data_IF_936615119050
#
_entry.id   IF_936615119050
#
_cell.length_a   1.000
_cell.length_b   1.000
_cell.length_c   1.000
_cell.angle_alpha   90.00
_cell.angle_beta   90.00
_cell.angle_gamma   90.00
#
_symmetry.space_group_name_H-M   'P 1'
#
loop_
_entity.id
_entity.type
_entity.pdbx_description
1 polymer ?
#
# COMPACT_ATOMS: atom_id res chain seq x y z
N UNK A 1 32.66 -18.14 24.93
CA UNK A 1 31.23 -18.03 23.61
C UNK A 1 30.51 -16.93 24.38
N UNK A 2 30.70 -15.76 23.30
CA UNK A 2 29.34 -14.58 23.77
C UNK A 2 28.08 -14.93 23.21
N UNK A 3 26.95 -14.57 24.01
CA UNK A 3 25.89 -14.67 23.44
C UNK A 3 25.64 -14.45 21.96
N UNK A 4 26.42 -13.58 21.75
CA UNK A 4 26.11 -12.52 20.87
C UNK A 4 26.85 -13.12 19.06
N UNK A 5 27.42 -14.08 19.44
CA UNK A 5 27.99 -14.86 18.41
C UNK A 5 26.87 -15.88 17.77
N UNK A 6 25.74 -16.28 18.92
CA UNK A 6 24.48 -17.36 18.77
C UNK A 6 23.01 -17.03 17.59
N UNK A 7 22.98 -15.05 18.15
CA UNK A 7 21.97 -14.46 17.69
C UNK A 7 21.89 -12.80 17.29
N UNK A 8 22.64 -13.11 15.96
CA UNK A 8 21.89 -11.60 15.53
C UNK A 8 20.86 -11.14 16.10
N UNK A 9 21.11 -10.05 17.38
CA UNK A 9 19.95 -8.87 17.02
C UNK A 9 19.99 -7.37 15.92
N UNK A 10 19.11 -7.87 15.68
CA UNK A 10 18.51 -6.74 15.25
C UNK A 10 17.92 -5.55 15.67
N UNK A 11 17.69 -4.38 15.77
CA UNK A 11 17.40 -3.72 16.75
C UNK A 11 16.00 -3.54 16.00
N UNK A 12 15.13 -4.18 17.21
CA UNK A 12 13.69 -3.43 16.59
C UNK A 12 13.58 -2.13 17.06
N UNK A 13 13.10 -1.40 15.35
CA UNK A 13 12.92 0.10 15.74
C UNK A 13 11.72 -0.11 16.13
N UNK A 14 11.38 1.23 16.99
CA UNK A 14 10.52 1.32 18.01
C UNK A 14 8.84 1.44 17.12
N UNK A 15 8.93 1.60 16.05
CA UNK A 15 7.68 2.22 15.43
C UNK A 15 8.29 1.87 14.00
N UNK A 16 7.89 0.96 12.90
CA UNK A 16 7.93 1.19 11.20
C UNK A 16 6.90 2.06 10.83
N UNK A 17 7.01 2.94 10.24
CA UNK A 17 6.11 3.89 9.26
C UNK A 17 6.27 3.49 7.91
N UNK A 18 5.04 3.49 7.23
CA UNK A 18 4.39 2.95 6.47
C UNK A 18 5.03 4.03 4.93
N UNK A 19 5.65 5.35 5.11
CA UNK A 19 6.07 6.20 4.53
C UNK A 19 7.92 6.12 4.18
N UNK A 20 8.59 5.01 5.47
CA UNK A 20 9.44 4.63 5.64
C UNK A 20 9.88 3.79 3.93
N UNK A 21 8.84 2.85 3.42
CA UNK A 21 9.21 2.40 2.29
C UNK A 21 9.64 3.45 0.65
N UNK A 22 9.20 4.51 0.62
CA UNK A 22 9.59 5.53 -0.34
C UNK A 22 11.13 5.23 -0.26
N UNK A 23 11.82 5.37 0.45
CA UNK A 23 13.39 5.69 0.58
C UNK A 23 13.84 4.24 0.59
N UNK A 24 14.47 3.47 -1.02
CA UNK A 24 14.65 2.31 -1.47
C UNK A 24 15.72 1.57 -0.36
N UNK A 25 16.55 2.18 0.46
CA UNK A 25 17.35 1.33 1.71
C UNK A 25 16.45 0.90 2.55
N UNK A 26 15.53 2.23 3.20
CA UNK A 26 14.62 1.50 3.90
C UNK A 26 14.00 0.64 3.73
N UNK A 27 13.04 0.83 2.49
CA UNK A 27 12.56 -0.43 1.46
C UNK A 27 12.97 -2.04 1.92
N UNK A 28 14.17 -1.60 1.54
CA UNK A 28 14.74 -3.02 1.23
C UNK A 28 15.08 -3.70 2.52
N UNK A 29 15.71 -2.70 3.39
CA UNK A 29 15.57 -2.83 5.26
C UNK A 29 13.89 -3.45 5.76
N UNK A 30 12.98 -3.42 5.03
CA UNK A 30 11.69 -3.58 6.17
C UNK A 30 11.21 -4.82 5.10
N UNK A 31 11.80 -5.40 3.48
CA UNK A 31 11.44 -6.35 3.28
C UNK A 31 12.38 -7.62 4.02
N UNK A 32 13.40 -7.36 4.12
CA UNK A 32 14.88 -8.58 4.78
C UNK A 32 14.51 -8.44 6.21
N UNK A 33 13.73 -7.57 6.55
CA UNK A 33 13.57 -8.00 8.33
C UNK A 33 12.18 -8.75 8.57
N UNK A 34 11.23 -8.95 7.62
CA UNK A 34 9.92 -9.21 7.75
C UNK A 34 10.13 -10.80 8.17
N UNK A 35 9.60 -11.35 9.10
CA UNK A 35 9.20 -12.61 9.23
C UNK A 35 7.95 -12.93 8.89
N UNK A 36 7.96 -14.08 7.92
CA UNK A 36 6.63 -14.30 7.33
C UNK A 36 6.73 -15.77 7.99
N UNK A 37 5.47 -15.99 8.53
CA UNK A 37 4.84 -17.06 9.32
C UNK A 37 4.55 -17.88 8.17
N UNK A 38 4.26 -19.25 8.45
CA UNK A 38 3.67 -20.10 6.90
C UNK A 38 2.19 -19.60 6.87
N UNK A 39 1.69 -19.68 7.89
CA UNK A 39 -0.14 -19.01 7.45
C UNK A 39 -0.26 -17.92 6.78
N UNK A 40 0.75 -16.44 7.05
CA UNK A 40 0.80 -15.11 6.24
C UNK A 40 1.52 -15.76 4.64
N UNK A 41 2.55 -17.11 4.83
CA UNK A 41 2.80 -17.03 3.44
C UNK A 41 1.73 -18.05 2.32
N UNK A 42 1.18 -18.54 3.29
CA UNK A 42 -0.38 -18.85 2.22
C UNK A 42 -1.27 -17.68 2.18
N UNK A 43 -1.26 -17.21 2.67
CA UNK A 43 -2.27 -15.46 2.72
C UNK A 43 -1.56 -14.71 1.51
N UNK A 44 -0.41 -14.41 1.48
CA UNK A 44 0.29 -13.80 0.41
C UNK A 44 0.07 -14.34 -0.88
N UNK A 45 0.50 -15.83 -0.99
CA UNK A 45 0.51 -16.16 -2.32
C UNK A 45 -0.77 -16.71 -3.10
N UNK A 46 -1.75 -17.00 -1.82
CA UNK A 46 -3.27 -17.33 -2.18
C UNK A 46 -4.27 -16.46 -2.50
N UNK A 47 -3.88 -15.37 -1.89
CA UNK A 47 -5.32 -14.48 -1.66
C UNK A 47 -4.79 -12.83 -2.22
N UNK A 48 -3.40 -11.81 -1.29
CA UNK A 48 -3.02 -10.80 -1.55
C UNK A 48 -2.15 -10.57 -3.31
N UNK A 49 -1.11 -11.75 -3.53
CA UNK A 49 -0.64 -11.68 -4.65
C UNK A 49 -1.87 -11.25 -6.19
N UNK A 50 -2.51 -12.90 -6.00
CA UNK A 50 -3.58 -12.69 -6.85
C UNK A 50 -4.55 -11.49 -7.15
N UNK A 51 -4.92 -10.37 -5.87
CA UNK A 51 -5.41 -9.73 -5.78
C UNK A 51 -5.45 -8.19 -6.59
N UNK A 52 -3.25 -8.30 -6.44
CA UNK A 52 -2.59 -7.32 -6.83
C UNK A 52 -2.74 -7.53 -8.23
N UNK A 53 -1.87 -8.45 -8.69
CA UNK A 53 -1.78 -8.61 -10.12
C UNK A 53 -2.60 -8.02 -11.00
N UNK A 54 -2.31 -7.79 -12.31
CA UNK A 54 -3.18 -7.11 -13.24
C UNK A 54 -2.40 -7.71 -14.53
N UNK A 55 -1.83 -8.18 -14.66
CA UNK A 55 -1.56 -8.88 -16.16
C UNK A 55 -2.74 -10.29 -16.53
N UNK A 56 -3.23 -10.87 -15.51
CA UNK A 56 -4.19 -11.81 -15.90
C UNK A 56 -6.04 -11.45 -15.40
N UNK A 57 -6.62 -10.92 -16.49
CA UNK A 57 -8.21 -10.17 -16.35
C UNK A 57 -8.66 -10.94 -14.82
N UNK A 58 -8.87 -10.16 -13.81
CA UNK A 58 -9.54 -10.57 -12.70
C UNK A 58 -10.55 -9.88 -12.05
N UNK A 59 -11.75 -9.96 -11.50
CA UNK A 59 -12.78 -8.63 -10.32
C UNK A 59 -11.55 -8.70 -9.30
N UNK A 60 -10.42 -7.77 -9.63
CA UNK A 60 -9.83 -7.41 -8.34
C UNK A 60 -10.41 -6.53 -7.43
N UNK A 61 -10.27 -6.77 -6.09
CA UNK A 61 -10.85 -5.99 -4.85
C UNK A 61 -10.35 -6.01 -4.09
N UNK A 62 -10.28 -4.44 -3.58
CA UNK A 62 -9.50 -3.76 -2.14
C UNK A 62 -9.11 -4.80 -1.08
N UNK A 63 -8.40 -4.51 -0.59
CA UNK A 63 -7.50 -5.60 0.48
C UNK A 63 -7.25 -5.11 1.74
N UNK A 64 -8.51 -5.16 2.94
CA UNK A 64 -8.57 -4.61 4.47
C UNK A 64 -7.75 -5.45 5.05
N UNK A 65 -6.05 -4.77 5.51
CA UNK A 65 -5.52 -5.32 6.69
C UNK A 65 -5.90 -5.04 8.11
N UNK A 66 -6.69 -5.84 8.66
CA UNK A 66 -7.01 -5.93 10.18
C UNK A 66 -6.15 -6.59 11.32
N UNK A 67 -6.20 -6.34 12.29
CA UNK A 67 -5.12 -6.80 13.27
C UNK A 67 -4.77 -5.67 14.76
N UNK A 68 -4.59 -6.47 15.35
CA UNK A 68 -4.27 -5.63 16.68
C UNK A 68 -2.98 -4.81 17.02
N UNK A 69 -3.50 -3.24 17.37
CA UNK A 69 -1.79 -2.72 17.86
C UNK A 69 -0.64 -3.57 17.87
N UNK A 70 0.69 -3.19 17.19
CA UNK A 70 1.42 -3.87 17.42
C UNK A 70 2.09 -5.35 16.61
N UNK A 71 0.97 -5.62 15.94
CA UNK A 71 0.95 -6.97 14.91
C UNK A 71 1.68 -7.08 13.60
N UNK A 72 2.74 -5.87 13.57
CA UNK A 72 2.90 -5.61 12.04
C UNK A 72 2.28 -5.70 11.06
N UNK A 73 1.40 -4.54 11.18
CA UNK A 73 0.15 -4.63 9.78
C UNK A 73 1.09 -3.36 9.25
N UNK A 74 1.42 -2.62 9.26
CA UNK A 74 1.84 -0.83 8.71
C UNK A 74 3.68 -1.90 8.19
N UNK A 75 4.17 -2.85 8.75
CA UNK A 75 5.50 -3.52 7.84
C UNK A 75 4.84 -4.23 7.19
N UNK A 76 4.04 -4.83 7.24
CA UNK A 76 3.52 -5.88 6.24
C UNK A 76 2.90 -5.06 5.21
N UNK A 77 2.54 -3.80 5.20
CA UNK A 77 1.85 -3.18 3.99
C UNK A 77 2.87 -2.11 3.29
N UNK A 78 4.11 -2.13 3.88
CA UNK A 78 5.31 -1.38 3.47
C UNK A 78 6.14 -2.57 2.89
N UNK A 79 6.07 -3.66 3.41
CA UNK A 79 6.59 -5.04 2.40
C UNK A 79 5.72 -5.54 0.92
N UNK A 80 4.74 -5.09 1.39
CA UNK A 80 3.80 -5.40 0.10
C UNK A 80 4.08 -4.36 -1.16
N UNK A 81 3.83 -3.46 -0.70
CA UNK A 81 3.90 -2.02 -1.63
C UNK A 81 5.41 -1.85 -2.05
N UNK A 82 6.67 -1.74 -0.92
CA UNK A 82 7.86 -2.04 -1.08
C UNK A 82 8.09 -2.89 -2.72
N UNK A 83 7.56 -4.61 -2.60
CA UNK A 83 7.48 -5.40 -3.35
C UNK A 83 6.98 -4.91 -4.61
N UNK A 84 6.04 -4.58 -4.88
CA UNK A 84 4.79 -3.80 -6.12
C UNK A 84 5.86 -3.02 -7.15
N UNK A 85 6.47 -1.65 -5.70
CA UNK A 85 7.22 -0.70 -6.16
C UNK A 85 8.64 -0.95 -7.04
N UNK A 86 9.24 -1.80 -6.63
CA UNK A 86 10.59 -1.89 -6.79
C UNK A 86 10.91 -3.68 -6.95
N UNK A 87 11.99 -3.78 -8.39
CA UNK A 87 11.69 -5.36 -8.99
C UNK A 87 12.85 -5.85 -8.08
N UNK A 88 13.85 -5.41 -7.47
CA UNK A 88 14.87 -5.78 -6.73
C UNK A 88 14.62 -6.13 -5.33
N UNK A 89 13.62 -6.07 -5.13
CA UNK A 89 13.38 -6.27 -3.65
C UNK A 89 12.66 -7.55 -3.35
N UNK A 90 12.45 -8.48 -4.44
CA UNK A 90 11.87 -9.90 -4.51
C UNK A 90 13.08 -11.14 -3.86
N UNK A 91 14.14 -10.41 -4.15
CA UNK A 91 15.61 -11.12 -3.96
C UNK A 91 15.73 -11.12 -2.44
N UNK A 92 15.16 -10.09 -1.57
CA UNK A 92 15.85 -9.71 -0.31
C UNK A 92 14.36 -10.31 0.35
N UNK A 93 13.38 -11.41 0.56
CA UNK A 93 12.79 -11.90 0.70
C UNK A 93 12.79 -13.20 1.16
N UNK A 94 12.81 -13.46 2.50
CA UNK A 94 13.16 -14.71 3.25
C UNK A 94 12.51 -15.69 3.07
N UNK A 95 11.40 -15.75 2.86
CA UNK A 95 10.76 -17.20 2.03
C UNK A 95 10.24 -17.16 0.25
N UNK A 96 10.99 -18.19 0.02
CA UNK A 96 11.18 -18.43 -1.45
C UNK A 96 9.70 -18.62 -2.43
N UNK A 97 8.89 -19.39 -1.34
CA UNK A 97 7.15 -19.22 -2.14
C UNK A 97 6.78 -18.59 -2.16
N UNK A 98 6.87 -17.02 -1.33
CA UNK A 98 5.99 -15.45 -1.43
C UNK A 98 7.35 -14.93 -2.23
N UNK A 99 8.87 -15.12 -2.62
CA UNK A 99 9.39 -14.61 -3.43
C UNK A 99 8.98 -14.70 -4.76
N UNK A 100 8.91 -15.88 -5.25
CA UNK A 100 8.55 -16.84 -6.44
C UNK A 100 7.21 -16.18 -6.73
N UNK A 101 5.95 -16.29 -6.29
CA UNK A 101 4.57 -15.17 -5.87
C UNK A 101 4.69 -14.14 -6.39
N UNK A 102 5.49 -13.09 -6.00
CA UNK A 102 5.82 -11.70 -5.68
C UNK A 102 6.61 -11.33 -6.87
N UNK A 103 6.77 -11.93 -8.15
CA UNK A 103 7.44 -11.68 -9.11
C UNK A 103 6.33 -11.06 -10.32
N UNK A 104 4.96 -11.85 -9.79
CA UNK A 104 3.57 -11.19 -10.74
C UNK A 104 3.19 -9.57 -10.20
N UNK A 105 3.96 -8.96 -9.37
CA UNK A 105 3.81 -7.62 -8.97
C UNK A 105 4.83 -6.89 -9.23
N UNK A 106 6.13 -7.72 -9.03
CA UNK A 106 7.51 -6.55 -8.48
C UNK A 106 8.14 -5.65 -9.75
N UNK A 107 8.09 -4.61 -9.05
CA UNK A 107 8.34 -3.43 -9.78
C UNK A 107 6.98 -2.78 -10.98
N UNK A 108 5.69 -3.41 -10.63
CA UNK A 108 4.86 -3.40 -11.43
C UNK A 108 3.57 -2.09 -11.48
N UNK A 109 3.78 -1.18 -10.26
CA UNK A 109 2.87 -0.30 -9.40
C UNK A 109 3.94 1.02 -9.25
N UNK A 110 3.33 2.03 -9.32
CA UNK A 110 3.66 3.63 -8.70
C UNK A 110 2.68 3.13 -7.67
N UNK A 111 3.36 3.74 -6.26
CA UNK A 111 2.69 3.88 -5.14
C UNK A 111 2.71 5.08 -4.30
N UNK A 112 1.68 5.16 -4.00
CA UNK A 112 1.05 6.52 -2.93
C UNK A 112 0.92 5.53 -1.87
N UNK A 113 1.72 5.80 -0.77
CA UNK A 113 1.39 6.05 0.76
C UNK A 113 0.95 6.79 1.87
N UNK A 114 0.08 6.81 2.26
CA UNK A 114 -0.70 7.61 3.06
C UNK A 114 -0.96 7.17 4.27
N UNK A 115 -1.65 7.47 5.17
CA UNK A 115 -1.85 7.41 6.50
C UNK A 115 -3.10 8.74 7.08
N UNK A 116 -3.87 8.39 7.24
CA UNK A 116 -5.43 9.25 7.89
C UNK A 116 -5.06 9.54 9.52
N UNK A 117 -4.71 10.80 9.36
CA UNK A 117 -4.41 11.45 10.59
C UNK A 117 -5.54 11.77 10.93
N UNK A 118 -5.36 12.67 12.45
CA UNK A 118 -6.74 13.72 12.63
C UNK A 118 -7.49 14.56 11.89
N UNK A 119 -8.39 14.28 11.29
CA UNK A 119 -9.26 15.50 10.58
C UNK A 119 -10.44 15.37 10.08
N UNK A 120 -11.21 16.09 10.34
CA UNK A 120 -12.85 16.59 9.99
C UNK A 120 -13.00 16.36 8.25
N UNK A 121 -12.08 16.22 7.27
CA UNK A 121 -12.27 15.65 5.79
C UNK A 121 -12.96 14.65 6.09
N UNK A 122 -13.76 14.29 4.72
CA UNK A 122 -14.23 13.30 4.41
C UNK A 122 -13.43 11.91 3.93
N UNK A 123 -13.48 11.19 3.93
CA UNK A 123 -12.66 9.70 3.43
C UNK A 123 -12.20 9.94 1.93
N UNK A 124 -13.51 10.46 0.90
CA UNK A 124 -13.24 10.97 -0.26
C UNK A 124 -12.26 11.78 -0.55
N UNK A 125 -12.39 13.24 0.15
CA UNK A 125 -11.28 14.44 0.23
C UNK A 125 -9.79 14.18 0.34
N UNK A 126 -9.90 13.71 1.58
CA UNK A 126 -8.49 12.47 1.90
C UNK A 126 -7.85 12.25 1.19
N UNK A 127 -8.15 11.07 0.06
CA UNK A 127 -8.12 10.76 -0.61
C UNK A 127 -7.59 11.26 -2.18
N UNK A 128 -8.43 11.89 -2.66
CA UNK A 128 -8.09 12.49 -3.81
C UNK A 128 -7.60 13.91 -3.70
N UNK A 129 -7.02 14.33 -2.27
CA UNK A 129 -5.95 15.53 -2.12
C UNK A 129 -4.52 14.39 -2.17
N UNK A 130 -4.74 13.23 -1.70
CA UNK A 130 -3.54 12.60 -1.19
C UNK A 130 -2.57 12.09 -3.04
N UNK A 131 -3.95 11.76 -3.63
CA UNK A 131 -3.78 11.33 -4.91
C UNK A 131 -3.23 12.24 -5.91
N UNK A 132 -3.90 13.23 -5.90
CA UNK A 132 -3.45 14.90 -6.68
C UNK A 132 -1.79 15.28 -6.09
N UNK A 133 -1.73 14.99 -5.13
CA UNK A 133 -0.45 15.84 -4.65
C UNK A 133 1.32 14.82 -5.00
N UNK A 134 0.55 13.19 -5.04
CA UNK A 134 1.40 12.20 -4.97
C UNK A 134 1.30 12.54 -6.73
N UNK A 135 0.49 12.41 -7.44
CA UNK A 135 0.71 11.99 -9.12
C UNK A 135 1.16 13.25 -9.44
N UNK A 136 0.97 15.04 -8.61
CA UNK A 136 1.62 16.16 -9.40
C UNK A 136 3.49 16.09 -9.43
N UNK A 137 3.44 15.22 -7.76
CA UNK A 137 4.61 14.59 -7.57
C UNK A 137 5.76 13.62 -8.62
N UNK A 138 4.62 13.05 -9.26
CA UNK A 138 5.07 11.60 -10.40
C UNK A 138 4.97 12.58 -11.76
N UNK A 139 4.22 13.86 -12.19
CA UNK A 139 4.61 14.06 -13.09
C UNK A 139 3.18 14.24 -14.01
N UNK A 140 2.15 13.78 -13.34
CA UNK A 140 1.01 13.65 -13.81
C UNK A 140 0.25 14.78 -13.36
N UNK A 141 -0.15 15.32 -13.99
CA UNK A 141 -1.61 16.28 -13.94
C UNK A 141 -3.01 15.95 -13.99
N UNK A 142 -3.30 16.62 -12.52
CA UNK A 142 -4.85 15.93 -12.82
C UNK A 142 -5.25 16.61 -11.42
N UNK A 143 -6.42 17.09 -11.69
CA UNK A 143 -7.63 17.37 -10.55
C UNK A 143 -8.76 16.99 -10.55
N UNK A 144 -9.04 16.33 -9.37
CA UNK A 144 -10.66 16.42 -9.37
C UNK A 144 -11.16 17.22 -9.13
N UNK A 145 -12.92 17.10 -9.78
CA UNK A 145 -13.97 17.99 -9.47
C UNK A 145 -13.93 18.16 -7.63
N UNK A 146 -14.84 18.89 -6.86
CA UNK A 146 -15.49 19.12 -5.39
C UNK A 146 -16.41 17.64 -5.49
N UNK A 147 -16.89 17.44 -4.58
CA UNK A 147 -17.98 16.35 -4.26
C UNK A 147 -18.99 16.43 -4.33
N UNK A 148 -19.79 18.03 -4.40
CA UNK A 148 -20.70 18.64 -4.81
C UNK A 148 -21.37 18.70 -6.43
N UNK A 149 -19.93 18.85 -7.10
CA UNK A 149 -20.15 18.66 -8.71
C UNK A 149 -20.21 17.59 -9.04
N UNK A 150 -20.09 16.43 -8.25
CA UNK A 150 -20.59 15.16 -8.91
C UNK A 150 -21.40 14.35 -8.44
N UNK A 151 -21.97 12.98 -9.45
CA UNK A 151 -23.05 12.37 -8.76
C UNK A 151 -22.11 11.03 -7.92
N UNK A 152 -21.09 10.63 -8.37
CA UNK A 152 -19.98 9.92 -8.46
C UNK A 152 -18.51 9.86 -8.61
N UNK A 153 -17.76 8.82 -7.87
CA UNK A 153 -16.22 9.37 -8.32
C UNK A 153 -15.66 8.51 -9.53
N UNK A 154 -16.18 7.62 -9.75
CA UNK A 154 -16.45 6.44 -10.97
C UNK A 154 -15.38 7.28 -12.28
N UNK A 155 -16.11 7.70 -12.88
CA UNK A 155 -15.87 9.09 -14.17
C UNK A 155 -14.06 9.78 -13.59
N UNK A 156 -14.55 10.21 -12.75
CA UNK A 156 -13.09 11.03 -11.92
C UNK A 156 -12.06 9.98 -12.17
N UNK A 157 -12.05 9.35 -11.34
CA UNK A 157 -10.95 8.27 -11.33
C UNK A 157 -10.80 7.47 -12.74
N UNK A 158 -11.59 7.47 -13.66
CA UNK A 158 -11.17 6.57 -15.47
C UNK A 158 -10.45 7.80 -15.32
N UNK A 159 -10.59 8.98 -15.63
CA UNK A 159 -10.21 10.22 -16.45
C UNK A 159 -8.75 10.40 -15.16
N UNK A 160 -8.51 10.23 -14.49
CA UNK A 160 -7.47 9.81 -13.64
C UNK A 160 -6.47 9.22 -14.25
N UNK A 161 -6.97 7.77 -14.00
CA UNK A 161 -5.80 6.87 -14.51
C UNK A 161 -5.80 6.73 -16.03
N UNK A 162 -6.62 7.71 -17.37
CA UNK A 162 -6.22 7.85 -18.79
C UNK A 162 -4.99 9.18 -18.39
N UNK A 163 -4.84 9.73 -17.23
CA UNK A 163 -3.69 10.69 -17.44
C UNK A 163 -2.59 10.29 -16.57
N UNK A 164 -2.58 9.41 -15.90
CA UNK A 164 -1.75 8.36 -15.13
C UNK A 164 -0.79 7.66 -16.22
N UNK A 165 -1.97 6.78 -17.19
CA UNK A 165 -1.11 5.57 -18.23
C UNK A 165 -0.49 6.71 -19.39
N UNK A 166 -0.62 7.87 -19.24
CA UNK A 166 0.21 8.54 -20.60
C UNK A 166 1.63 8.66 -20.31
N UNK A 167 1.81 8.82 -18.55
CA UNK A 167 3.06 8.57 -18.26
C UNK A 167 3.95 7.33 -18.15
N UNK A 168 2.63 6.59 -17.36
CA UNK A 168 2.94 4.86 -16.61
C UNK A 168 2.38 4.31 -17.63
N UNK A 169 2.39 4.13 -18.63
CA UNK A 169 1.86 2.45 -19.92
C UNK A 169 1.78 1.39 -19.11
N UNK A 170 3.19 0.77 -18.72
CA UNK A 170 3.00 -0.28 -18.36
C UNK A 170 2.97 -0.89 -16.75
N UNK A 171 2.13 0.58 -15.74
CA UNK A 171 2.61 0.56 -14.19
C UNK A 171 0.98 0.32 -14.31
N UNK A 172 0.92 -0.13 -12.92
CA UNK A 172 -0.53 0.01 -12.23
C UNK A 172 -0.20 1.22 -11.26
N UNK A 173 -1.21 1.59 -10.79
CA UNK A 173 -1.42 2.56 -9.33
C UNK A 173 -1.89 1.80 -8.18
N UNK A 174 -0.94 2.01 -7.33
CA UNK A 174 -0.96 1.32 -6.05
C UNK A 174 -1.36 2.11 -4.82
N UNK A 175 -2.38 2.44 -3.96
CA UNK A 175 -2.78 3.38 -2.80
C UNK A 175 -3.24 2.36 -2.15
N UNK A 176 -1.98 2.45 -0.67
CA UNK A 176 -1.50 2.41 0.41
C UNK A 176 -2.14 3.27 1.65
N UNK A 177 -3.29 2.49 2.52
CA UNK A 177 -3.62 3.89 3.88
C UNK A 177 -3.38 3.19 4.58
N UNK A 178 -2.68 3.89 5.94
CA UNK A 178 -2.68 3.01 7.01
C UNK A 178 -3.67 4.34 7.82
N UNK A 179 -4.32 3.80 9.04
CA UNK A 179 -5.03 4.07 10.21
C UNK A 179 -6.47 4.58 9.45
N UNK A 180 -6.66 4.06 8.06
CA UNK A 180 -8.35 3.59 8.09
C UNK A 180 -9.00 3.34 8.57
N UNK A 181 -9.06 2.24 9.62
CA UNK A 181 -10.11 2.24 10.83
C UNK A 181 -10.08 3.03 11.95
N UNK A 182 -9.34 3.41 12.34
CA UNK A 182 -9.19 4.48 13.82
C UNK A 182 -10.05 5.45 12.53
N UNK A 183 -10.11 6.20 11.75
CA UNK A 183 -10.41 6.99 10.93
C UNK A 183 -12.00 7.00 11.11
N UNK A 184 -12.50 5.84 10.45
CA UNK A 184 -13.80 5.62 10.14
C UNK A 184 -14.21 5.29 11.53
N UNK A 185 -14.18 5.04 12.77
CA UNK A 185 -14.31 4.74 13.96
C UNK A 185 -14.49 5.94 14.94
N UNK A 186 -13.87 7.66 14.07
CA UNK A 186 -14.27 8.55 14.28
C UNK A 186 -15.47 9.07 13.98
N UNK A 187 -16.09 9.25 12.45
CA UNK A 187 -17.32 9.62 11.91
C UNK A 187 -18.30 9.23 12.80
N UNK A 188 -19.62 10.12 12.27
CA UNK A 188 -20.60 9.94 13.03
C UNK A 188 -21.33 9.34 11.98
N UNK A 189 -22.49 8.71 12.20
CA UNK A 189 -23.27 7.47 11.60
C UNK A 189 -23.38 7.78 10.03
N UNK A 190 -24.01 9.71 9.79
CA UNK A 190 -24.62 10.23 8.61
C UNK A 190 -22.99 10.21 7.97
N UNK A 191 -21.75 10.93 8.47
CA UNK A 191 -20.73 10.68 7.75
C UNK A 191 -20.23 9.81 7.41
N UNK A 192 -20.38 8.62 8.34
CA UNK A 192 -19.58 7.58 8.04
C UNK A 192 -20.55 6.76 6.73
N UNK A 193 -21.77 6.70 6.69
CA UNK A 193 -22.52 6.14 5.89
C UNK A 193 -22.04 6.93 4.01
N UNK A 194 -22.15 8.27 4.21
CA UNK A 194 -21.59 9.29 3.27
C UNK A 194 -20.29 8.87 2.77
N UNK A 195 -19.21 8.10 3.70
CA UNK A 195 -17.70 7.88 3.09
C UNK A 195 -17.79 6.26 2.43
N UNK A 196 -19.06 5.96 2.34
CA UNK A 196 -18.68 4.28 2.74
C UNK A 196 -19.52 3.74 1.18
#
# INVERSE_FOLDING_TARGET
>A
MKYGDLIQFEPIESVVQLRDADEATAARRLVETYVISKEMAEKLVGLVIPQLQFEQPTDNKGLLVVGNYGTGKSHLMSVISGLAENPDLTASLSNADVANAAQKISGRFKVVRTEIGATTMSLRDILVAELEEHLAAMGVSYSFPSADQVSNNKRSFEEMMAAFHQEFQDHGLLLVVDELLDYLRTRKDQELILDL
#
